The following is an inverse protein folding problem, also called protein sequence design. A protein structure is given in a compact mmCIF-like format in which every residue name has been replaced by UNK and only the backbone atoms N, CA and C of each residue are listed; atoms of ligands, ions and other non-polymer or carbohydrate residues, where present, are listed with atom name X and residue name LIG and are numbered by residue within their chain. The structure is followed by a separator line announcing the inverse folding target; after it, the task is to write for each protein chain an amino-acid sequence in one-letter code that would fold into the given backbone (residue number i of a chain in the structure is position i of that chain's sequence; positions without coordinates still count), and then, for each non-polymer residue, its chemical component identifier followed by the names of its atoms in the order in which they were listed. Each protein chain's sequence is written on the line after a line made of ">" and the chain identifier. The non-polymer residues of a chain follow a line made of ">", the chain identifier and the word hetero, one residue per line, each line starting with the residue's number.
data_IF_314212905513
#
_entry.id   IF_314212905513
#
_cell.length_a   1.000
_cell.length_b   1.000
_cell.length_c   1.000
_cell.angle_alpha   90.00
_cell.angle_beta   90.00
_cell.angle_gamma   90.00
#
_symmetry.space_group_name_H-M   'P 1'
#
loop_
_entity.id
_entity.type
_entity.pdbx_description
1 polymer ?
#
# COMPACT_ATOMS: atom_id res chain seq x y z
N UNK A 1 3.79 -0.12 18.67
CA UNK A 1 3.73 0.28 16.96
C UNK A 1 3.73 1.78 16.81
N UNK A 2 3.94 1.88 15.65
CA UNK A 2 4.38 3.12 15.10
C UNK A 2 3.48 4.00 14.00
N UNK A 3 1.92 4.51 15.33
CA UNK A 3 1.31 4.94 14.48
C UNK A 3 1.87 5.87 13.51
N UNK A 4 2.42 6.84 13.89
CA UNK A 4 3.21 8.00 13.40
C UNK A 4 3.75 7.55 12.08
N UNK A 5 4.56 7.08 12.17
CA UNK A 5 6.02 6.09 10.72
C UNK A 5 4.49 5.74 9.64
N UNK A 6 3.10 5.08 10.17
CA UNK A 6 2.44 4.91 9.10
C UNK A 6 1.61 5.61 8.43
N UNK A 7 1.13 6.54 9.49
CA UNK A 7 0.41 8.07 8.66
C UNK A 7 1.36 8.86 7.96
N UNK A 8 2.90 8.94 8.23
CA UNK A 8 3.76 9.60 7.52
C UNK A 8 3.79 8.56 5.83
N UNK A 9 3.90 7.55 6.60
CA UNK A 9 4.03 6.53 5.34
C UNK A 9 3.15 6.62 4.02
N UNK A 10 1.67 6.72 4.33
CA UNK A 10 0.36 6.95 4.10
C UNK A 10 0.04 8.26 3.01
N UNK A 11 0.70 9.49 3.53
CA UNK A 11 0.98 10.64 3.34
C UNK A 11 2.19 10.89 2.01
N UNK A 12 3.35 9.74 2.22
CA UNK A 12 4.18 9.92 1.08
C UNK A 12 3.64 9.21 -0.04
N UNK A 13 2.75 8.21 -0.01
CA UNK A 13 2.03 7.53 -1.14
C UNK A 13 1.01 8.47 -1.76
N UNK A 14 0.12 9.41 -0.94
CA UNK A 14 -0.87 9.91 -1.47
C UNK A 14 -0.33 11.45 -2.19
N UNK A 15 1.23 11.54 -2.00
CA UNK A 15 1.87 12.51 -2.90
C UNK A 15 2.47 12.10 -4.09
N UNK A 16 2.10 10.66 -4.49
CA UNK A 16 2.73 10.36 -5.66
C UNK A 16 1.13 9.63 -6.45
N UNK A 17 0.31 10.31 -6.19
CA UNK A 17 -0.88 10.30 -6.84
C UNK A 17 -1.09 11.87 -7.75
N UNK A 18 -0.62 11.99 -8.87
CA UNK A 18 -1.41 13.32 -9.39
C UNK A 18 -2.47 13.57 -9.92
N UNK A 19 -2.72 15.05 -9.51
CA UNK A 19 -4.08 15.24 -9.60
C UNK A 19 -4.69 14.99 -11.16
N UNK A 20 -4.00 15.40 -11.80
CA UNK A 20 -4.34 15.17 -13.09
C UNK A 20 -4.82 14.33 -13.84
N UNK A 21 -4.30 12.97 -13.05
CA UNK A 21 -4.74 11.74 -13.55
C UNK A 21 -5.44 10.72 -12.37
N UNK A 22 -5.34 11.23 -11.17
CA UNK A 22 -5.65 10.37 -10.66
C UNK A 22 -6.73 11.30 -9.30
N UNK A 23 -8.13 10.45 -8.70
CA UNK A 23 -9.07 11.30 -8.25
C UNK A 23 -8.75 10.52 -6.65
N UNK A 24 -8.25 10.79 -5.67
CA UNK A 24 -8.44 9.79 -4.25
C UNK A 24 -9.74 10.16 -3.61
N UNK A 25 -10.78 8.93 -3.91
CA UNK A 25 -11.90 8.74 -3.33
C UNK A 25 -12.11 8.49 -1.77
N UNK A 26 -11.29 8.08 -1.17
CA UNK A 26 -11.18 7.77 0.10
C UNK A 26 -9.61 7.72 0.87
N UNK A 27 -9.31 7.54 2.10
CA UNK A 27 -8.23 7.89 2.49
C UNK A 27 -8.37 7.60 4.28
N UNK A 28 -7.67 6.98 5.13
CA UNK A 28 -7.58 6.58 6.19
C UNK A 28 -7.68 7.62 7.28
N UNK A 29 -8.99 7.69 7.91
CA UNK A 29 -9.66 8.69 8.81
C UNK A 29 -8.34 9.93 9.54
N UNK A 30 -7.02 8.92 9.83
CA UNK A 30 -6.25 9.98 10.73
C UNK A 30 -5.43 10.74 9.81
N UNK A 31 -5.53 10.16 8.63
CA UNK A 31 -4.92 11.66 7.57
C UNK A 31 -6.05 12.36 7.27
N UNK A 32 -7.26 12.12 7.18
CA UNK A 32 -8.49 13.05 6.63
C UNK A 32 -8.98 13.71 7.69
N UNK A 33 -8.56 13.63 8.83
CA UNK A 33 -8.85 14.26 10.14
C UNK A 33 -9.46 15.36 9.97
N UNK A 34 -8.70 16.55 8.98
CA UNK A 34 -8.94 17.67 9.48
C UNK A 34 -10.13 17.91 7.66
N UNK A 35 -10.83 16.75 7.03
CA UNK A 35 -11.39 16.79 5.84
C UNK A 35 -12.49 15.81 6.61
N UNK A 36 -13.72 16.74 6.21
CA UNK A 36 -14.97 16.04 6.74
C UNK A 36 -15.23 14.99 6.05
N UNK A 37 -14.89 13.40 6.29
CA UNK A 37 -14.70 12.23 5.66
C UNK A 37 -15.47 11.17 6.21
N UNK A 38 -16.33 9.99 5.78
CA UNK A 38 -16.59 8.67 6.15
C UNK A 38 -15.33 8.11 7.08
N UNK A 39 -15.21 7.66 8.26
CA UNK A 39 -14.78 6.91 8.38
C UNK A 39 -14.51 5.87 7.98
N UNK A 40 -13.34 5.55 7.36
CA UNK A 40 -13.38 3.76 7.09
C UNK A 40 -13.01 2.80 8.04
N UNK A 41 -13.34 1.51 7.78
CA UNK A 41 -13.29 0.30 8.44
C UNK A 41 -11.79 0.01 9.19
N UNK A 42 -11.70 -0.70 9.73
CA UNK A 42 -10.02 -1.53 10.12
C UNK A 42 -9.83 -1.77 9.00
N UNK A 43 -10.75 -2.69 8.52
CA UNK A 43 -10.66 -3.62 7.47
C UNK A 43 -10.54 -3.02 6.02
N UNK A 44 -10.31 -1.87 5.76
CA UNK A 44 -10.32 -1.28 4.34
C UNK A 44 -9.00 -0.97 3.84
N UNK A 45 -8.66 -1.00 3.21
CA UNK A 45 -7.13 -0.04 2.51
C UNK A 45 -6.96 1.10 2.53
N UNK A 46 -6.09 1.44 3.26
CA UNK A 46 -5.65 2.90 3.37
C UNK A 46 -6.03 3.84 2.01
N UNK A 47 -5.91 3.78 1.19
CA UNK A 47 -6.16 4.66 0.50
C UNK A 47 -7.26 4.15 -0.79
N UNK A 48 -8.19 4.56 -1.61
CA UNK A 48 -8.72 4.04 -2.71
C UNK A 48 -8.76 5.13 -3.81
N UNK A 49 -8.16 4.90 -4.61
CA UNK A 49 -8.39 6.10 -6.13
C UNK A 49 -8.71 5.81 -7.51
N UNK A 50 -9.08 6.64 -8.48
CA UNK A 50 -9.50 6.41 -9.68
C UNK A 50 -9.20 6.91 -10.13
N UNK A 51 -8.54 6.19 -11.88
CA UNK A 51 -7.92 7.13 -12.81
C UNK A 51 -8.97 7.85 -13.44
N UNK A 52 -8.65 9.04 -13.70
CA UNK A 52 -9.55 9.74 -14.37
C UNK A 52 -9.40 9.67 -15.75
N UNK A 53 -8.58 8.90 -16.75
CA UNK A 53 -8.53 8.88 -17.76
C UNK A 53 -9.40 7.51 -18.68
N UNK A 54 -9.05 6.20 -17.39
CA UNK A 54 -9.82 5.08 -17.87
C UNK A 54 -11.26 4.40 -16.68
N UNK A 55 -11.29 5.61 -15.85
CA UNK A 55 -12.52 5.24 -14.91
C UNK A 55 -11.80 3.93 -13.85
N UNK A 56 -10.95 3.42 -13.85
CA UNK A 56 -10.44 2.41 -13.29
C UNK A 56 -10.12 2.71 -11.46
N UNK A 57 -10.79 1.92 -10.71
CA UNK A 57 -10.11 1.88 -9.31
C UNK A 57 -9.15 0.97 -8.66
N UNK A 58 -8.43 1.74 -8.28
CA UNK A 58 -7.43 0.85 -7.31
C UNK A 58 -7.74 1.10 -5.75
N UNK A 59 -7.37 -0.09 -4.92
CA UNK A 59 -7.07 0.66 -3.40
C UNK A 59 -5.62 0.36 -2.87
N UNK A 60 -5.44 1.26 -2.25
CA UNK A 60 -3.52 0.89 -1.66
C UNK A 60 -3.96 0.65 -0.62
N UNK A 61 -2.86 -0.34 0.43
CA UNK A 61 -2.77 -0.73 1.66
C UNK A 61 -1.27 -0.07 1.89
N UNK A 62 -0.76 0.63 2.78
CA UNK A 62 0.57 1.36 3.23
C UNK A 62 0.77 0.26 4.15
N UNK A 63 2.21 -0.03 4.06
CA UNK A 63 3.13 -0.73 4.95
C UNK A 63 4.31 -0.33 5.16
N UNK A 64 4.58 0.33 6.44
CA UNK A 64 6.54 0.80 6.39
C UNK A 64 7.06 -0.25 7.40
N UNK A 65 8.37 -0.41 7.07
CA UNK A 65 8.85 -1.32 8.04
C UNK A 65 10.56 -0.68 7.54
N UNK A 66 10.76 -0.72 9.17
CA UNK A 66 12.56 -0.05 9.47
C UNK A 66 13.71 -0.83 9.07
N UNK A 67 13.26 -1.77 8.52
CA UNK A 67 14.03 -2.84 8.03
C UNK A 67 13.72 -4.38 7.76
N UNK A 68 14.82 -4.62 6.72
CA UNK A 68 14.47 -6.50 6.96
C UNK A 68 14.67 -6.85 8.39
N UNK A 69 14.30 -8.58 8.51
CA UNK A 69 15.21 -9.04 9.70
C UNK A 69 15.35 -10.67 9.11
N UNK A 70 15.89 -11.48 9.69
CA UNK A 70 16.11 -12.74 9.61
C UNK A 70 15.03 -13.76 10.16
N UNK A 71 14.33 -14.38 9.55
CA UNK A 71 13.20 -15.20 9.53
C UNK A 71 13.98 -16.58 10.10
N UNK A 72 12.86 -17.26 10.80
CA UNK A 72 13.26 -18.47 11.35
C UNK A 72 13.80 -19.62 10.20
N UNK A 73 13.50 -19.08 8.85
CA UNK A 73 14.35 -20.64 8.24
C UNK A 73 15.41 -19.83 7.17
N UNK A 74 15.63 -18.65 8.03
CA UNK A 74 17.31 -18.26 7.56
C UNK A 74 17.25 -17.17 6.53
N UNK A 75 16.33 -17.40 6.56
CA UNK A 75 16.24 -15.99 5.15
C UNK A 75 15.67 -14.49 5.36
N UNK A 76 15.83 -13.73 4.81
CA UNK A 76 15.47 -11.83 5.21
C UNK A 76 14.32 -11.49 4.49
N UNK A 77 13.63 -11.20 5.46
CA UNK A 77 12.25 -10.75 5.28
C UNK A 77 11.49 -9.96 5.70
N UNK A 78 9.97 -9.68 5.92
CA UNK A 78 9.38 -9.09 6.81
C UNK A 78 7.95 -9.51 6.90
N UNK A 79 7.70 -9.45 7.72
CA UNK A 79 6.11 -9.44 8.54
C UNK A 79 5.21 -7.94 7.52
N UNK A 80 4.43 -8.27 6.40
CA UNK A 80 3.65 -6.90 5.67
C UNK A 80 2.45 -6.79 6.63
N UNK A 81 1.82 -8.16 7.07
CA UNK A 81 0.49 -7.93 8.05
C UNK A 81 0.13 -8.96 8.39
N UNK A 82 -0.51 -8.90 9.68
CA UNK A 82 -1.23 -10.38 10.40
C UNK A 82 -2.28 -10.88 9.58
N UNK A 83 -1.88 -11.95 9.88
CA UNK A 83 -2.76 -13.11 8.65
C UNK A 83 -4.28 -12.90 8.83
N UNK A 84 -5.50 -12.47 9.79
CA UNK A 84 -6.43 -12.36 9.53
C UNK A 84 -7.03 -11.16 8.76
N UNK A 85 -5.45 -9.93 8.80
CA UNK A 85 -5.71 -9.29 7.67
C UNK A 85 -5.91 -9.20 6.08
N UNK A 86 -4.97 -10.49 5.64
CA UNK A 86 -5.25 -10.78 4.71
C UNK A 86 -6.50 -11.20 4.17
N UNK A 87 -7.16 -12.06 4.53
CA UNK A 87 -8.50 -12.20 4.67
C UNK A 87 -9.26 -11.37 4.40
N UNK A 88 -9.32 -10.18 4.87
CA UNK A 88 -10.26 -8.76 5.12
C UNK A 88 -9.88 -8.05 3.62
N UNK A 89 -8.56 -8.33 3.43
CA UNK A 89 -8.27 -7.64 2.17
C UNK A 89 -9.09 -8.04 0.99
N UNK A 90 -8.49 -9.69 0.73
CA UNK A 90 -9.27 -10.54 -0.47
C UNK A 90 -10.67 -9.96 -0.49
N UNK A 91 -11.29 -10.09 0.90
CA UNK A 91 -12.97 -9.68 0.63
C UNK A 91 -13.14 -8.32 0.50
N UNK A 92 -12.47 -7.30 0.92
CA UNK A 92 -12.29 -6.18 0.06
C UNK A 92 -12.46 -6.41 -1.08
N UNK A 93 -11.47 -6.64 -1.81
CA UNK A 93 -11.17 -6.78 -3.25
C UNK A 93 -12.42 -7.50 -3.98
N UNK A 94 -12.47 -8.68 -3.28
CA UNK A 94 -14.36 -9.80 -4.01
C UNK A 94 -15.06 -8.68 -4.01
N UNK A 95 -16.07 -8.21 -2.43
CA UNK A 95 -16.93 -7.39 -2.96
C UNK A 95 -17.28 -5.82 -3.76
N UNK A 96 -15.52 -5.49 -3.55
CA UNK A 96 -15.83 -4.05 -4.37
C UNK A 96 -15.56 -4.37 -6.12
N UNK A 97 -14.72 -5.32 -6.57
CA UNK A 97 -14.72 -5.54 -8.09
C UNK A 97 -13.81 -4.74 -8.65
N UNK A 98 -12.72 -4.35 -7.39
CA UNK A 98 -11.44 -3.23 -8.11
C UNK A 98 -10.46 -4.18 -7.51
N UNK A 99 -8.79 -4.21 -7.63
CA UNK A 99 -7.68 -4.70 -7.14
C UNK A 99 -7.38 -3.67 -5.59
N UNK A 100 -6.63 -4.79 -4.81
CA UNK A 100 -5.94 -3.87 -3.58
C UNK A 100 -4.50 -4.04 -4.20
N UNK A 101 -3.56 -3.33 -3.94
CA UNK A 101 -2.04 -3.15 -4.09
C UNK A 101 -1.23 -3.40 -2.57
N UNK A 102 -0.70 -3.71 -2.45
CA UNK A 102 -0.04 -3.49 -1.22
C UNK A 102 1.60 -2.53 -1.60
N UNK A 103 1.17 -1.07 -1.07
CA UNK A 103 2.95 -0.71 -0.96
C UNK A 103 3.60 -0.56 0.19
N UNK A 104 4.66 -1.14 0.19
CA UNK A 104 5.65 -1.45 1.65
C UNK A 104 6.67 -0.64 1.14
N UNK A 105 6.86 0.30 2.34
CA UNK A 105 8.34 1.16 2.40
C UNK A 105 9.81 0.51 3.40
N UNK A 106 10.53 0.85 2.94
CA UNK A 106 11.17 -0.01 3.78
C UNK A 106 12.84 0.55 4.03
N UNK A 107 13.31 1.33 5.21
CA UNK A 107 14.47 1.94 4.95
C UNK A 107 14.37 3.41 5.44
N UNK A 108 15.48 4.09 5.35
CA UNK A 108 15.26 5.55 5.31
C UNK A 108 14.13 6.12 6.33
N UNK A 109 13.30 6.91 6.01
CA UNK A 109 12.35 7.06 7.07
C UNK A 109 11.09 6.87 6.53
N UNK A 110 9.44 7.15 6.93
CA UNK A 110 8.40 6.88 6.74
C UNK A 110 8.06 8.23 5.49
N UNK A 111 8.44 9.19 5.53
CA UNK A 111 8.20 10.19 4.87
C UNK A 111 9.25 10.10 3.51
N UNK A 112 10.53 9.02 3.70
CA UNK A 112 11.25 9.41 2.50
C UNK A 112 12.21 7.97 2.45
N UNK A 113 11.30 7.17 2.09
CA UNK A 113 11.69 5.34 2.35
C UNK A 113 13.00 5.11 1.57
N UNK A 114 13.99 4.52 1.71
CA UNK A 114 14.89 3.81 1.02
C UNK A 114 14.41 3.22 -0.21
N UNK A 115 13.54 2.18 -0.01
CA UNK A 115 12.96 1.42 -0.76
C UNK A 115 11.46 1.33 -0.85
N UNK A 116 10.67 0.71 -1.89
CA UNK A 116 9.19 0.49 -1.98
C UNK A 116 9.09 -0.31 -2.77
N UNK A 117 8.35 -1.04 -2.66
CA UNK A 117 7.39 -2.12 -3.56
C UNK A 117 5.97 -2.35 -3.48
N UNK A 118 5.69 -2.58 -4.67
CA UNK A 118 4.16 -2.25 -4.69
C UNK A 118 3.34 -3.69 -5.62
N UNK A 119 3.05 -4.54 -5.10
CA UNK A 119 3.12 -5.73 -4.83
C UNK A 119 1.28 -5.93 -5.11
N UNK A 120 0.40 -6.36 -6.19
CA UNK A 120 -1.15 -6.54 -5.99
C UNK A 120 -1.11 -7.92 -5.13
N UNK A 121 -2.27 -7.44 -4.27
CA UNK A 121 -2.57 -8.73 -3.73
C UNK A 121 -2.57 -9.75 -3.39
N UNK A 122 -3.18 -10.40 -4.85
CA UNK A 122 -3.22 -11.72 -5.74
C UNK A 122 -1.93 -12.29 -5.30
N UNK A 123 -0.15 -11.33 -5.36
CA UNK A 123 0.73 -12.11 -5.08
C UNK A 123 1.37 -12.36 -3.58
N UNK A 124 0.46 -12.13 -2.87
CA UNK A 124 0.88 -12.00 -1.41
C UNK A 124 -0.45 -12.55 -0.51
N UNK A 125 0.20 -14.05 -0.35
CA UNK A 125 -0.60 -14.95 0.05
C UNK A 125 -0.32 -15.33 1.43
N UNK A 126 0.93 -14.82 1.84
CA UNK A 126 1.09 -15.51 3.59
C UNK A 126 1.52 -13.74 4.21
N UNK A 127 1.54 -14.20 5.00
CA UNK A 127 1.82 -12.47 5.81
C UNK A 127 3.72 -12.53 6.24
N UNK A 128 4.10 -13.49 5.81
CA UNK A 128 5.96 -13.11 5.81
C UNK A 128 6.19 -12.89 4.05
N UNK A 129 7.36 -12.19 3.92
CA UNK A 129 7.33 -12.23 2.53
C UNK A 129 9.09 -11.83 2.22
N UNK A 130 9.28 -12.27 1.96
CA UNK A 130 11.28 -12.66 1.43
C UNK A 130 11.60 -11.34 0.92
N UNK A 131 12.57 -10.92 1.33
CA UNK A 131 13.53 -9.41 0.60
C UNK A 131 13.56 -10.33 -1.14
N UNK A 132 14.05 -11.46 -1.74
CA UNK A 132 14.43 -12.29 -3.03
C UNK A 132 12.74 -11.63 -3.57
N UNK A 133 11.75 -12.30 -2.74
CA UNK A 133 10.06 -12.23 -3.38
C UNK A 133 10.01 -11.05 -4.05
N UNK A 134 10.75 -10.05 -2.40
CA UNK A 134 9.71 -8.14 -2.80
C UNK A 134 10.04 -7.76 -4.22
N UNK A 135 11.77 -8.08 -3.88
CA UNK A 135 12.60 -7.76 -5.50
C UNK A 135 11.80 -7.53 -6.51
N UNK A 136 11.13 -8.59 -6.92
CA UNK A 136 10.24 -8.69 -7.83
C UNK A 136 9.28 -7.61 -7.85
N UNK A 137 8.67 -7.00 -7.61
CA UNK A 137 7.90 -5.79 -7.47
C UNK A 137 8.57 -4.35 -6.79
N UNK A 138 9.85 -4.09 -7.10
CA UNK A 138 9.91 -3.02 -5.97
C UNK A 138 10.54 -2.03 -7.50
N UNK A 139 9.90 -0.87 -7.08
CA UNK A 139 9.44 0.36 -7.85
C UNK A 139 11.01 1.42 -7.19
N UNK A 140 10.64 2.32 -8.09
CA UNK A 140 12.09 3.67 -7.89
C UNK A 140 11.31 4.64 -6.81
N UNK A 141 11.32 4.87 -5.85
CA UNK A 141 11.44 5.84 -4.94
C UNK A 141 11.16 6.91 -5.42
N UNK A 142 10.21 7.72 -5.32
CA UNK A 142 9.33 9.01 -5.41
C UNK A 142 9.03 9.22 -7.14
N UNK A 143 8.74 8.14 -7.42
CA UNK A 143 7.80 8.39 -8.77
C UNK A 143 6.63 8.31 -8.73
N UNK A 144 5.84 9.37 -9.57
CA UNK A 144 4.57 9.16 -9.43
C UNK A 144 4.02 7.89 -9.81
N UNK A 145 2.87 7.52 -9.54
CA UNK A 145 2.12 6.72 -9.62
C UNK A 145 1.30 6.38 -11.26
N UNK A 146 1.66 5.46 -12.06
CA UNK A 146 0.81 5.45 -13.02
C UNK A 146 0.22 4.41 -13.76
N UNK A 147 -0.73 4.47 -14.61
CA UNK A 147 -1.28 3.09 -15.20
C UNK A 147 -0.76 2.56 -16.36
N UNK A 148 -0.36 1.25 -16.29
CA UNK A 148 0.16 0.91 -17.63
C UNK A 148 -0.71 -0.65 -17.89
N UNK A 149 -1.17 -1.01 -18.94
CA UNK A 149 -1.55 -2.12 -19.13
C UNK A 149 -2.97 -2.15 -18.20
N UNK A 150 -3.68 -1.28 -17.29
CA UNK A 150 -4.71 -1.34 -16.67
C UNK A 150 -4.19 -2.05 -15.23
N UNK A 151 -2.95 -1.96 -15.29
CA UNK A 151 -2.44 -1.84 -13.82
C UNK A 151 -1.85 -0.84 -13.23
N UNK A 152 -1.84 -0.64 -11.70
CA UNK A 152 -1.13 0.33 -11.29
C UNK A 152 0.14 0.29 -11.02
N UNK A 153 1.51 1.24 -11.00
CA UNK A 153 2.72 0.55 -11.48
C UNK A 153 3.57 1.83 -10.95
#
# INVERSE_FOLDING_TARGET
>A
MNYAKGHKFEKYALDLFEPEYWEIENIAADISSEIERKVKSDSDPDIIVKNKQKNLKFALECKYRSDFFIGKNGKRGLVWAKDYKIGKYQKFEEENGFPVYILIGVGGFPSKPERTFLIPLKALNYSWATEDYLQKFQIKVNEPFRLENNYLK
#
